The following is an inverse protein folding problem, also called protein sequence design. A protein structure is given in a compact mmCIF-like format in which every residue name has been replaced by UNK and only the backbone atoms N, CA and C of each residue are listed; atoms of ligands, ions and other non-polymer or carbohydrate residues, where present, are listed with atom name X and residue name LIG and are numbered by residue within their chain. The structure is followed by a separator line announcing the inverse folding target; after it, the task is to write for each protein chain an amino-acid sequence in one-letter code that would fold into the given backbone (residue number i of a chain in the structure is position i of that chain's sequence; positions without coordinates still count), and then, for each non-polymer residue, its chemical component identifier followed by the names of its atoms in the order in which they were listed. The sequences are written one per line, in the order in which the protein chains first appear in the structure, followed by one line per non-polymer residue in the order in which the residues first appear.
data_IF_436832374177
#
_entry.id   IF_436832374177
#
_cell.length_a   1.000
_cell.length_b   1.000
_cell.length_c   1.000
_cell.angle_alpha   90.00
_cell.angle_beta   90.00
_cell.angle_gamma   90.00
#
_symmetry.space_group_name_H-M   'P 1'
#
loop_
_entity.id
_entity.type
_entity.pdbx_description
1 polymer ?
#
# COMPACT_ATOMS: atom_id res chain seq x y z
N UNK A 1 -19.42 4.78 5.90
CA UNK A 1 -18.10 5.22 4.99
C UNK A 1 -17.28 4.90 5.93
N UNK A 2 -15.64 5.03 5.72
CA UNK A 2 -14.74 5.69 6.45
C UNK A 2 -15.02 6.88 6.44
N UNK A 3 -14.62 7.76 7.52
CA UNK A 3 -15.33 8.74 7.82
C UNK A 3 -14.31 10.14 7.11
N UNK A 4 -13.11 9.28 6.38
CA UNK A 4 -11.83 9.93 6.46
C UNK A 4 -10.87 9.42 5.54
N UNK A 5 -10.27 9.90 4.57
CA UNK A 5 -9.43 9.95 3.79
C UNK A 5 -8.25 8.37 4.25
N UNK A 6 -8.23 7.77 2.95
CA UNK A 6 -7.59 6.66 3.27
C UNK A 6 -6.21 7.16 3.36
N UNK A 7 -5.28 8.18 2.44
CA UNK A 7 -4.62 8.76 2.53
C UNK A 7 -3.97 8.92 3.55
N UNK A 8 -2.42 8.92 3.89
CA UNK A 8 -2.18 9.69 5.47
C UNK A 8 -1.89 11.28 4.89
N UNK A 9 -2.59 12.53 5.27
CA UNK A 9 -2.68 13.58 4.97
C UNK A 9 -1.08 14.27 5.44
N UNK A 10 -0.34 13.85 6.00
CA UNK A 10 1.28 14.03 6.56
C UNK A 10 2.40 13.32 6.35
N UNK A 11 1.79 12.61 5.03
CA UNK A 11 3.12 11.60 3.96
C UNK A 11 3.88 12.01 3.34
N UNK A 12 3.15 13.65 2.98
CA UNK A 12 4.14 14.22 2.17
C UNK A 12 5.66 14.71 3.04
N UNK A 13 5.49 14.43 4.69
CA UNK A 13 6.36 15.37 5.22
C UNK A 13 7.35 13.49 5.42
N UNK A 14 7.25 12.99 5.26
CA UNK A 14 8.34 11.13 5.33
C UNK A 14 9.11 11.37 4.30
N UNK A 15 10.56 11.94 4.83
CA UNK A 15 11.73 12.11 4.18
C UNK A 15 12.08 10.48 3.86
N UNK A 16 11.91 9.38 3.64
CA UNK A 16 11.51 7.95 2.86
C UNK A 16 11.02 8.09 1.76
N UNK A 17 9.59 8.84 1.59
CA UNK A 17 9.37 9.35 0.41
C UNK A 17 10.37 9.99 -0.61
N UNK A 18 10.47 11.10 -0.16
CA UNK A 18 11.61 11.56 -1.22
C UNK A 18 12.44 10.83 -1.44
N UNK A 19 13.32 10.17 -0.73
CA UNK A 19 14.52 8.87 -0.97
C UNK A 19 14.19 8.03 -2.22
N UNK A 20 12.79 7.72 -2.09
CA UNK A 20 12.33 6.47 -2.95
C UNK A 20 11.70 7.36 -4.64
N UNK A 21 11.18 8.39 -4.08
CA UNK A 21 10.77 9.31 -5.18
C UNK A 21 11.94 9.84 -6.32
N UNK A 22 13.06 9.76 -5.68
CA UNK A 22 14.25 10.68 -6.70
C UNK A 22 15.12 9.52 -6.92
N UNK A 23 14.84 8.16 -6.45
CA UNK A 23 15.21 6.80 -6.93
C UNK A 23 14.38 6.37 -8.26
N UNK A 24 13.12 6.29 -8.02
CA UNK A 24 12.01 5.90 -8.95
C UNK A 24 11.76 6.61 -10.18
N UNK A 25 12.17 8.20 -10.22
CA UNK A 25 12.12 8.95 -11.13
C UNK A 25 13.46 9.00 -12.26
N UNK A 26 14.59 8.98 -11.56
CA UNK A 26 15.78 8.22 -11.95
C UNK A 26 16.01 7.40 -13.04
N UNK A 27 15.30 5.79 -12.12
CA UNK A 27 15.44 5.31 -13.03
C UNK A 27 14.01 4.85 -13.94
N UNK A 28 13.51 5.55 -14.14
CA UNK A 28 12.14 5.86 -14.76
C UNK A 28 12.48 6.32 -16.13
N UNK A 29 13.42 7.38 -15.91
CA UNK A 29 14.02 8.01 -17.32
C UNK A 29 15.17 7.36 -17.78
N UNK A 30 15.79 6.45 -17.11
CA UNK A 30 17.01 5.88 -17.43
C UNK A 30 16.13 4.48 -18.56
N UNK A 31 15.56 4.19 -18.03
CA UNK A 31 14.07 2.91 -18.36
C UNK A 31 13.62 3.17 -19.34
N UNK A 32 12.98 4.22 -19.59
CA UNK A 32 11.81 4.78 -20.35
C UNK A 32 12.52 5.75 -21.36
N UNK A 33 13.58 6.07 -21.64
CA UNK A 33 14.13 7.24 -22.53
C UNK A 33 12.71 8.25 -23.22
N UNK A 34 11.82 7.74 -24.04
CA UNK A 34 11.15 8.20 -24.35
C UNK A 34 9.53 8.27 -23.90
N UNK A 35 9.35 7.73 -22.36
CA UNK A 35 8.49 8.44 -21.36
C UNK A 35 8.04 9.13 -20.78
N UNK A 36 7.01 9.18 -20.28
CA UNK A 36 5.79 10.29 -20.41
C UNK A 36 5.64 10.55 -18.10
N UNK A 37 6.69 11.38 -17.98
CA UNK A 37 6.79 11.17 -16.33
C UNK A 37 5.84 11.95 -15.50
N UNK A 38 5.25 13.72 -15.98
CA UNK A 38 4.22 14.42 -16.29
C UNK A 38 3.15 13.21 -15.92
N UNK A 39 3.02 12.58 -17.67
CA UNK A 39 1.30 12.01 -17.10
C UNK A 39 1.22 11.04 -16.45
N UNK A 40 2.08 10.40 -16.13
CA UNK A 40 2.50 9.37 -14.61
C UNK A 40 2.11 9.79 -13.83
N UNK A 41 2.76 10.73 -13.22
CA UNK A 41 2.69 11.71 -11.91
C UNK A 41 1.19 12.08 -11.84
N UNK A 42 0.40 12.77 -13.20
CA UNK A 42 -0.94 13.11 -12.99
C UNK A 42 -2.25 11.70 -12.84
N UNK A 43 -1.80 11.03 -13.46
CA UNK A 43 -2.32 9.67 -13.39
C UNK A 43 -2.32 9.11 -11.90
N UNK A 44 -1.11 8.96 -11.17
CA UNK A 44 -1.33 8.61 -10.10
C UNK A 44 -2.14 9.75 -8.72
N UNK A 45 -1.39 10.96 -9.12
CA UNK A 45 -2.01 11.90 -8.15
C UNK A 45 -3.78 12.01 -8.03
N UNK A 46 -4.52 12.16 -9.57
CA UNK A 46 -5.92 11.68 -9.84
C UNK A 46 -6.43 10.64 -9.30
N UNK A 47 -5.76 8.97 -9.35
CA UNK A 47 -6.10 7.74 -8.75
C UNK A 47 -6.18 8.35 -7.14
N UNK A 48 -5.13 8.89 -6.68
CA UNK A 48 -5.34 8.92 -5.31
C UNK A 48 -6.51 9.79 -4.89
N UNK A 49 -6.37 11.08 -5.19
CA UNK A 49 -7.90 11.78 -4.98
C UNK A 49 -9.14 11.38 -4.93
N UNK A 50 -9.81 10.60 -6.00
CA UNK A 50 -11.22 9.47 -6.35
C UNK A 50 -10.83 8.16 -5.71
N UNK A 51 -10.06 7.59 -5.71
CA UNK A 51 -10.16 6.25 -5.30
C UNK A 51 -8.87 5.63 -4.18
N UNK A 52 -8.82 4.44 -3.41
CA UNK A 52 -9.53 3.69 -3.57
C UNK A 52 -11.41 4.24 -2.62
N UNK A 53 -12.40 4.21 -2.81
CA UNK A 53 -13.47 4.65 -2.51
C UNK A 53 -14.44 3.53 -1.59
N UNK A 54 -13.77 2.11 -0.98
CA UNK A 54 -14.05 0.96 -0.68
C UNK A 54 -14.82 1.04 0.72
N UNK A 55 -16.67 0.91 0.28
CA UNK A 55 -17.02 0.80 1.80
C UNK A 55 -17.15 -0.88 2.19
N UNK A 56 -17.63 -1.10 3.70
CA UNK A 56 -17.71 -2.38 4.14
C UNK A 56 -18.43 -3.46 3.36
N UNK A 57 -19.95 -2.98 2.99
CA UNK A 57 -20.12 -3.81 1.90
C UNK A 57 -19.70 -4.28 0.25
N UNK A 58 -18.69 -3.31 0.09
CA UNK A 58 -17.93 -4.22 -1.48
C UNK A 58 -17.00 -5.24 -0.72
N UNK A 59 -16.34 -4.69 0.31
CA UNK A 59 -15.16 -5.54 0.86
C UNK A 59 -15.70 -7.03 1.13
N UNK A 60 -16.71 -6.78 2.16
CA UNK A 60 -17.82 -7.69 2.30
C UNK A 60 -18.21 -9.20 1.39
N UNK A 61 -17.95 -8.75 0.39
CA UNK A 61 -18.35 -9.34 -1.20
C UNK A 61 -17.08 -10.49 -1.50
N UNK A 62 -16.09 -9.95 -0.90
CA UNK A 62 -14.80 -11.11 -0.72
C UNK A 62 -15.61 -12.31 -0.23
N UNK A 63 -15.01 -13.33 -0.11
CA UNK A 63 -15.82 -14.59 0.20
C UNK A 63 -14.42 -16.03 0.28
N UNK A 64 -12.54 -15.96 0.13
CA UNK A 64 -11.59 -16.23 0.24
C UNK A 64 -11.67 -16.72 1.43
N UNK A 65 -11.81 -16.05 2.52
CA UNK A 65 -11.45 -16.26 3.38
C UNK A 65 -10.35 -16.51 4.34
N UNK A 66 -9.84 -17.82 4.80
CA UNK A 66 -8.61 -18.03 5.26
C UNK A 66 -7.45 -17.65 4.17
N UNK A 67 -7.94 -17.97 3.15
CA UNK A 67 -6.81 -17.44 1.76
C UNK A 67 -6.34 -16.39 1.21
N UNK A 68 -7.14 -15.26 1.77
CA UNK A 68 -6.59 -14.55 2.08
C UNK A 68 -5.90 -13.81 2.80
N UNK A 69 -4.70 -13.00 3.11
CA UNK A 69 -3.91 -12.41 4.41
C UNK A 69 -3.87 -10.80 3.61
N UNK A 70 -4.04 -10.12 3.92
CA UNK A 70 -3.42 -8.30 3.77
C UNK A 70 -2.42 -7.95 4.53
N UNK A 71 -1.22 -7.60 3.92
CA UNK A 71 0.21 -7.34 4.44
C UNK A 71 0.25 -6.05 4.38
N UNK A 72 0.80 -5.33 5.40
CA UNK A 72 1.47 -3.49 5.31
C UNK A 72 2.40 -3.54 6.18
N UNK A 73 3.50 -2.77 6.21
CA UNK A 73 4.11 -2.55 7.12
C UNK A 73 3.89 -1.33 8.44
N UNK A 74 4.75 -2.21 9.28
CA UNK A 74 4.22 -1.32 10.75
C UNK A 74 4.27 0.09 10.88
N UNK A 75 5.30 0.59 10.19
CA UNK A 75 5.61 1.91 10.00
C UNK A 75 5.10 2.86 8.71
N UNK A 76 3.99 2.58 7.98
CA UNK A 76 3.07 2.81 6.67
C UNK A 76 3.09 4.70 7.18
N UNK A 77 3.95 5.06 6.41
CA UNK A 77 3.59 6.66 6.27
C UNK A 77 2.32 7.25 4.93
N UNK A 78 2.47 6.47 3.80
CA UNK A 78 1.21 6.85 2.54
C UNK A 78 0.14 6.35 2.91
N UNK A 79 -0.67 5.88 4.01
CA UNK A 79 -1.91 5.36 3.57
C UNK A 79 -2.19 4.53 5.70
N UNK A 80 -3.03 5.74 5.74
CA UNK A 80 -3.19 5.76 7.54
C UNK A 80 -3.45 3.72 7.70
N UNK A 81 -2.98 3.59 8.54
CA UNK A 81 -3.26 2.42 9.48
C UNK A 81 -4.15 1.73 10.17
N UNK A 82 -5.13 3.05 10.42
CA UNK A 82 -6.38 2.06 10.04
C UNK A 82 -7.28 1.66 9.24
N UNK A 83 -6.65 1.19 7.71
CA UNK A 83 -7.15 1.41 6.60
C UNK A 83 -6.86 -0.60 6.76
N UNK A 84 -6.17 -0.91 6.76
CA UNK A 84 -5.63 -2.16 6.80
C UNK A 84 -6.30 -3.25 7.88
N UNK A 85 -6.70 -2.63 9.28
CA UNK A 85 -7.74 -2.94 10.51
C UNK A 85 -8.90 -2.81 9.87
N UNK A 86 -9.61 -1.42 8.98
CA UNK A 86 -11.36 -1.63 8.31
C UNK A 86 -10.85 -2.78 7.83
N UNK A 87 -10.43 -3.03 6.62
CA UNK A 87 -10.01 -4.18 5.81
C UNK A 87 -10.11 -5.57 6.36
N UNK A 88 -9.43 -5.50 7.34
CA UNK A 88 -9.47 -7.28 7.85
C UNK A 88 -10.74 -7.31 8.67
N UNK A 89 -11.07 -6.32 9.05
CA UNK A 89 -12.46 -6.41 9.92
C UNK A 89 -13.89 -6.66 9.10
N UNK A 90 -13.54 -5.99 7.70
CA UNK A 90 -14.69 -5.58 6.83
C UNK A 90 -14.84 -7.14 6.28
N UNK A 91 -13.44 -7.68 5.93
CA UNK A 91 -13.60 -8.74 5.05
C UNK A 91 -13.63 -10.57 5.70
N UNK A 92 -14.39 -11.05 5.31
CA UNK A 92 -15.14 -12.25 6.70
C UNK A 92 -13.79 -13.15 6.49
N UNK A 93 -13.41 -13.58 7.78
CA UNK A 93 -12.25 -14.72 8.20
C UNK A 93 -10.92 -14.19 7.01
N UNK A 94 -10.81 -13.36 6.97
CA UNK A 94 -9.27 -12.61 6.12
C UNK A 94 -8.28 -12.63 7.76
N UNK A 95 -6.98 -12.52 6.86
CA UNK A 95 -5.74 -12.41 7.66
C UNK A 95 -5.31 -11.03 7.58
N UNK A 96 -4.69 -10.67 8.66
CA UNK A 96 -4.08 -9.25 8.81
C UNK A 96 -2.04 -9.84 9.09
N UNK A 97 -0.82 -9.09 8.62
CA UNK A 97 0.13 -9.34 8.82
C UNK A 97 0.57 -7.61 9.23
N UNK A 98 1.26 -7.13 9.82
CA UNK A 98 2.19 -6.27 9.51
C UNK A 98 3.13 -6.88 10.04
N UNK A 99 4.22 -6.51 9.19
CA UNK A 99 5.61 -6.19 9.12
C UNK A 99 6.41 -5.50 9.79
N UNK A 100 7.41 -5.90 10.47
CA UNK A 100 7.49 -5.26 11.22
C UNK A 100 9.26 -3.94 10.70
N UNK A 101 9.29 -2.92 11.53
CA UNK A 101 10.24 -1.88 11.29
C UNK A 101 10.27 -1.31 9.78
N UNK A 102 9.06 -1.82 9.20
CA UNK A 102 9.31 -1.47 7.41
C UNK A 102 8.12 -0.09 7.52
N UNK A 103 8.55 0.68 6.20
CA UNK A 103 7.21 1.48 5.88
C UNK A 103 6.17 0.76 4.88
N UNK A 104 5.57 1.93 4.04
CA UNK A 104 5.13 1.83 2.70
C UNK A 104 5.85 0.70 1.41
N UNK A 105 7.34 1.08 1.47
CA UNK A 105 8.17 0.48 0.75
C UNK A 105 8.58 -0.85 1.52
N UNK A 106 8.02 -1.37 2.55
CA UNK A 106 8.14 -2.47 3.43
C UNK A 106 9.36 -3.83 2.51
N UNK A 107 7.86 -4.09 1.34
CA UNK A 107 8.64 -5.45 0.55
C UNK A 107 9.88 -5.26 -0.19
N UNK A 108 10.30 -3.80 -0.21
CA UNK A 108 12.16 -3.35 -1.06
C UNK A 108 12.95 -3.38 0.32
N UNK A 109 12.87 -3.10 1.34
CA UNK A 109 12.93 -2.02 2.75
C UNK A 109 13.84 -3.45 3.28
N UNK A 110 12.58 -5.06 3.17
CA UNK A 110 12.78 -6.04 3.99
C UNK A 110 12.62 -7.15 2.94
N UNK A 111 13.17 -7.56 2.08
CA UNK A 111 12.27 -8.90 1.44
C UNK A 111 12.64 -10.02 2.05
N UNK A 112 13.19 -10.17 2.72
CA UNK A 112 13.55 -11.80 3.45
C UNK A 112 12.59 -11.23 4.66
N UNK A 113 11.64 -10.90 5.23
CA UNK A 113 11.15 -10.37 6.01
C UNK A 113 9.32 -10.79 5.50
N UNK A 114 9.56 -10.05 3.87
CA UNK A 114 8.61 -9.88 3.17
C UNK A 114 8.27 -11.24 2.68
N UNK A 115 9.31 -11.96 2.10
CA UNK A 115 9.19 -13.56 1.67
C UNK A 115 9.02 -14.74 2.32
N UNK A 116 9.56 -14.66 4.07
CA UNK A 116 8.99 -15.27 5.16
C UNK A 116 7.54 -15.10 5.38
N UNK A 117 7.05 -14.36 5.65
CA UNK A 117 5.48 -13.97 5.03
C UNK A 117 4.42 -14.38 4.32
N UNK A 118 4.97 -14.25 2.60
CA UNK A 118 4.49 -14.83 1.93
C UNK A 118 4.64 -16.60 1.87
N UNK A 119 5.77 -17.13 2.16
CA UNK A 119 6.00 -18.41 2.49
C UNK A 119 5.17 -18.87 3.45
N UNK A 120 4.61 -18.27 4.72
CA UNK A 120 3.81 -18.48 5.76
C UNK A 120 2.33 -18.54 5.15
N UNK A 121 2.25 -17.50 4.09
CA UNK A 121 0.67 -17.61 3.68
C UNK A 121 0.59 -18.58 2.67
N UNK A 122 1.77 -19.61 2.00
CA UNK A 122 1.29 -20.67 0.95
C UNK A 122 1.44 -22.13 1.56
N UNK A 123 2.01 -21.96 2.82
CA UNK A 123 2.14 -23.41 3.47
C UNK A 123 0.67 -23.82 3.89
#
# INVERSE_FOLDING_TARGET
MPETSALNQTYADAKILDAVVDRVVSEYEALQPNGNLTAINEALFNLGSVNPMWTKADLQKIKLGPKLTLSWGDHEEAINLSEPAFMHHAIPSSKLVLAKNVSHFGLVQDPEQFSDILENFLA
#
